data_IF_909956377777
#
_entry.id   IF_909956377777
#
_cell.length_a   1.000
_cell.length_b   1.000
_cell.length_c   1.000
_cell.angle_alpha   90.00
_cell.angle_beta   90.00
_cell.angle_gamma   90.00
#
_symmetry.space_group_name_H-M   'P 1'
#
loop_
_entity.id
_entity.type
_entity.pdbx_description
1 polymer ?
#
# COMPACT_ATOMS: atom_id res chain seq x y z
N UNK A 1 18.69 21.73 16.82
CA UNK A 1 17.47 22.33 16.59
C UNK A 1 16.79 20.72 16.08
N UNK A 2 15.76 20.27 16.57
CA UNK A 2 15.45 18.99 15.64
C UNK A 2 14.48 19.52 14.33
N UNK A 3 15.02 18.39 13.34
CA UNK A 3 14.22 17.86 12.07
C UNK A 3 14.11 17.22 12.36
N UNK A 4 12.39 16.68 12.26
CA UNK A 4 11.41 15.46 12.56
C UNK A 4 11.43 15.04 11.88
N UNK A 5 12.46 14.35 10.84
CA UNK A 5 12.34 13.61 9.49
C UNK A 5 10.84 12.95 9.30
N UNK A 6 10.00 13.84 8.23
CA UNK A 6 9.28 13.63 7.47
C UNK A 6 9.71 12.60 6.55
N UNK A 7 9.42 11.11 6.41
CA UNK A 7 10.11 10.46 5.63
C UNK A 7 8.87 9.77 5.02
N UNK A 8 8.56 10.55 3.64
CA UNK A 8 7.50 9.65 3.01
C UNK A 8 8.50 8.69 2.07
N UNK A 9 8.66 7.42 2.18
CA UNK A 9 9.33 6.18 1.21
C UNK A 9 9.00 5.91 0.09
N UNK A 10 8.57 6.66 -1.31
CA UNK A 10 8.09 6.04 -1.90
C UNK A 10 9.46 5.24 -2.72
N UNK A 11 9.05 3.60 -3.00
CA UNK A 11 9.76 2.84 -3.71
C UNK A 11 9.26 2.32 -4.66
N UNK A 12 10.22 2.27 -5.81
CA UNK A 12 9.75 1.93 -7.32
C UNK A 12 10.28 0.51 -7.22
N UNK A 13 9.63 -0.23 -7.99
CA UNK A 13 9.28 -2.04 -8.26
C UNK A 13 9.76 -2.03 -9.46
N UNK A 14 11.08 -2.98 -9.41
CA UNK A 14 11.40 -3.63 -10.24
C UNK A 14 10.72 -5.01 -10.93
N UNK A 15 10.49 -4.62 -12.06
CA UNK A 15 9.70 -5.26 -13.25
C UNK A 15 10.55 -6.10 -13.96
N UNK A 16 10.91 -7.65 -12.78
CA UNK A 16 10.92 -8.84 -13.72
C UNK A 16 10.02 -9.97 -13.14
N UNK A 17 9.32 -10.22 -14.72
CA UNK A 17 9.00 -10.92 -15.42
C UNK A 17 7.67 -11.24 -14.97
N UNK A 18 6.56 -12.20 -15.81
CA UNK A 18 5.80 -12.46 -15.93
C UNK A 18 5.53 -13.80 -15.03
N UNK A 19 6.14 -13.46 -13.82
CA UNK A 19 5.79 -14.73 -12.49
C UNK A 19 5.04 -13.90 -11.74
N UNK A 20 4.05 -14.89 -10.95
CA UNK A 20 3.20 -14.46 -9.97
C UNK A 20 3.77 -13.92 -8.53
N UNK A 21 4.52 -12.99 -8.78
CA UNK A 21 5.28 -12.41 -7.91
C UNK A 21 4.13 -11.15 -7.10
N UNK A 22 4.62 -11.59 -5.74
CA UNK A 22 3.77 -10.87 -4.68
C UNK A 22 4.77 -9.63 -4.02
N UNK A 23 4.29 -8.12 -3.97
CA UNK A 23 4.80 -7.29 -3.70
C UNK A 23 5.21 -7.79 -2.00
N UNK A 24 4.60 -8.48 -1.22
CA UNK A 24 4.32 -9.20 0.24
C UNK A 24 5.46 -9.63 0.69
N UNK A 25 6.68 -10.01 -0.64
CA UNK A 25 7.91 -9.98 -0.45
C UNK A 25 8.76 -9.20 -0.67
N UNK A 26 8.42 -7.68 -0.78
CA UNK A 26 9.06 -7.09 -0.94
C UNK A 26 8.91 -6.27 0.62
N UNK A 27 9.92 -6.28 1.57
CA UNK A 27 9.85 -5.90 2.60
C UNK A 27 10.10 -4.03 2.77
N UNK A 28 10.29 -3.38 1.78
CA UNK A 28 9.67 -2.08 1.36
C UNK A 28 8.46 -1.55 1.21
N UNK A 29 7.95 -2.28 0.31
CA UNK A 29 6.45 -2.06 0.04
C UNK A 29 5.75 -2.56 0.48
N UNK A 30 6.34 -3.51 2.38
CA UNK A 30 5.01 -3.77 3.18
C UNK A 30 5.38 -3.20 4.45
N UNK A 31 6.49 -1.90 3.94
CA UNK A 31 6.63 -1.12 5.69
C UNK A 31 5.85 -0.22 5.54
N UNK A 32 4.87 -0.08 7.11
CA UNK A 32 3.95 0.48 7.07
C UNK A 32 4.23 2.43 7.02
N UNK A 33 5.98 2.39 7.01
CA UNK A 33 6.15 4.15 6.51
C UNK A 33 6.39 4.26 5.44
N UNK A 34 6.04 3.56 4.49
CA UNK A 34 6.04 3.86 3.02
C UNK A 34 4.47 3.57 2.76
N UNK A 35 4.42 4.55 1.57
CA UNK A 35 2.85 4.46 0.74
C UNK A 35 2.98 4.06 -0.63
N UNK A 36 2.43 2.55 -0.17
CA UNK A 36 3.07 1.90 -1.28
C UNK A 36 1.73 1.90 -2.33
N UNK A 37 1.79 2.55 -3.68
CA UNK A 37 1.16 2.88 -4.73
C UNK A 37 1.06 1.83 -5.98
N UNK A 38 -0.07 1.48 -6.28
CA UNK A 38 -0.27 0.62 -7.43
C UNK A 38 -0.92 1.23 -9.18
N UNK A 39 -0.59 0.77 -9.76
CA UNK A 39 -1.13 1.35 -11.43
C UNK A 39 -2.35 0.50 -11.95
N UNK A 40 -2.73 1.53 -12.33
CA UNK A 40 -3.74 1.10 -13.39
C UNK A 40 -3.59 1.78 -14.93
N UNK A 41 -4.25 1.11 -15.83
CA UNK A 41 -3.84 1.63 -17.21
C UNK A 41 -4.88 3.16 -17.69
N UNK A 42 -4.95 3.53 -18.23
CA UNK A 42 -5.47 4.79 -19.16
C UNK A 42 -7.29 4.53 -18.85
N UNK A 43 -7.42 3.15 -19.28
CA UNK A 43 -8.92 2.67 -19.77
C UNK A 43 -9.25 1.61 -18.43
N UNK A 44 -8.52 1.64 -17.20
CA UNK A 44 -8.83 1.66 -15.91
C UNK A 44 -9.18 0.27 -15.65
N UNK A 45 -7.70 -0.58 -16.26
CA UNK A 45 -7.38 -1.97 -16.25
C UNK A 45 -6.47 -1.93 -15.60
N UNK A 46 -6.25 -2.95 -14.99
CA UNK A 46 -4.85 -3.75 -13.85
C UNK A 46 -3.83 -3.90 -15.37
N UNK A 47 -2.80 -3.16 -15.05
CA UNK A 47 -1.48 -3.73 -16.08
C UNK A 47 -1.09 -5.06 -15.91
N UNK A 48 -0.90 -5.99 -17.29
CA UNK A 48 0.35 -7.05 -17.41
C UNK A 48 1.44 -7.42 -16.01
N UNK A 49 1.75 -6.11 -15.90
CA UNK A 49 3.03 -6.10 -14.89
C UNK A 49 2.88 -5.90 -13.24
N UNK A 50 1.27 -5.78 -12.97
CA UNK A 50 0.62 -5.67 -11.83
C UNK A 50 0.68 -6.61 -11.23
N UNK A 51 1.59 -6.82 -9.41
CA UNK A 51 1.54 -7.69 -8.39
C UNK A 51 0.71 -6.95 -7.41
N UNK A 52 -0.01 -8.15 -6.74
CA UNK A 52 -0.99 -7.79 -5.61
C UNK A 52 -0.74 -8.02 -4.29
N UNK A 53 -1.05 -7.23 -3.52
CA UNK A 53 -0.54 -6.95 -2.14
C UNK A 53 -1.62 -6.02 -1.10
N UNK A 54 -1.99 -6.92 -0.36
CA UNK A 54 -2.42 -6.08 0.83
C UNK A 54 -2.04 -4.71 1.20
N UNK A 55 -0.68 -4.80 1.16
CA UNK A 55 -0.26 -3.42 1.77
C UNK A 55 -0.32 -2.32 0.68
N UNK A 56 -0.56 -2.20 -0.73
CA UNK A 56 -1.15 -1.35 -1.73
C UNK A 56 -2.08 -0.34 -0.87
N UNK A 57 -1.76 0.85 -0.68
CA UNK A 57 -2.77 1.70 -0.11
C UNK A 57 -3.79 2.38 -1.06
N UNK A 58 -2.98 3.09 -2.21
CA UNK A 58 -4.00 3.42 -3.83
C UNK A 58 -3.13 3.21 -4.71
N UNK A 59 -4.02 3.62 -5.71
CA UNK A 59 -3.44 3.52 -7.70
C UNK A 59 -3.46 5.45 -7.89
N UNK A 60 -2.23 4.59 -9.30
CA UNK A 60 -2.65 6.17 -9.79
C UNK A 60 -2.56 5.52 -11.32
N UNK A 61 -2.32 6.37 -12.46
CA UNK A 61 -2.32 5.56 -13.81
C UNK A 61 -0.84 5.44 -14.39
N UNK A 62 -0.22 4.33 -15.03
CA UNK A 62 0.50 4.26 -15.51
C UNK A 62 0.37 3.32 -16.87
N UNK A 63 1.33 3.06 -17.65
CA UNK A 63 1.39 2.43 -18.72
C UNK A 63 0.67 0.50 -18.75
N UNK A 64 0.81 0.12 -19.81
CA UNK A 64 0.55 -1.12 -19.94
C UNK A 64 1.24 -1.55 -21.16
N UNK A 65 0.14 -1.57 -22.45
CA UNK A 65 0.33 -2.23 -23.73
C UNK A 65 1.41 -0.99 -24.41
N UNK A 66 2.12 -1.54 -25.40
CA UNK A 66 2.68 -0.44 -26.22
C UNK A 66 1.69 0.32 -27.83
N UNK A 67 0.71 -0.44 -27.28
CA UNK A 67 -0.50 0.27 -28.24
C UNK A 67 -1.34 0.98 -26.87
N UNK A 68 -0.83 1.49 -26.11
CA UNK A 68 -1.95 2.61 -25.00
C UNK A 68 -1.07 3.26 -24.73
N UNK A 69 -1.75 4.80 -24.36
CA UNK A 69 -0.62 5.97 -23.75
C UNK A 69 -0.36 5.41 -22.39
N UNK A 70 1.59 5.41 -22.40
CA UNK A 70 2.44 5.90 -21.49
C UNK A 70 2.38 7.31 -20.66
N UNK A 71 2.90 7.21 -19.78
CA UNK A 71 2.93 8.72 -19.25
C UNK A 71 4.27 9.33 -19.81
N UNK A 72 3.99 10.96 -19.82
CA UNK A 72 4.63 11.70 -20.71
C UNK A 72 5.70 12.26 -19.68
N UNK A 73 6.58 12.44 -19.88
CA UNK A 73 7.63 13.03 -18.80
C UNK A 73 8.76 13.71 -19.44
N UNK A 74 9.91 14.17 -18.90
CA UNK A 74 11.19 14.88 -19.01
C UNK A 74 12.07 13.81 -19.57
N UNK A 75 13.23 13.66 -20.21
CA UNK A 75 14.08 12.27 -20.50
C UNK A 75 15.45 13.21 -20.60
N UNK A 76 16.32 12.27 -20.23
CA UNK A 76 17.73 12.43 -20.28
C UNK A 76 18.29 11.97 -21.59
N UNK A 77 19.42 12.77 -22.77
CA UNK A 77 19.83 13.68 -21.67
C UNK A 77 19.42 15.20 -21.68
N UNK A 78 18.39 15.33 -22.44
CA UNK A 78 17.27 16.42 -23.01
C UNK A 78 16.10 15.69 -23.52
N UNK A 79 15.25 16.53 -23.24
CA UNK A 79 13.59 16.24 -24.15
C UNK A 79 12.88 15.79 -23.48
N UNK A 80 11.68 14.95 -24.06
CA UNK A 80 10.49 14.71 -23.36
C UNK A 80 9.98 13.03 -24.10
N UNK A 81 9.86 12.01 -23.17
CA UNK A 81 9.42 10.84 -23.48
C UNK A 81 7.70 10.63 -23.00
N UNK A 82 7.56 9.79 -24.12
CA UNK A 82 5.86 9.57 -24.34
C UNK A 82 5.27 7.89 -24.13
N UNK A 83 6.70 7.17 -23.68
CA UNK A 83 6.56 5.78 -23.19
C UNK A 83 7.43 5.45 -21.99
N UNK A 84 7.37 6.24 -21.17
CA UNK A 84 7.59 5.98 -19.56
C UNK A 84 6.71 5.56 -18.57
N UNK A 85 6.83 4.02 -17.98
CA UNK A 85 6.19 2.84 -17.90
C UNK A 85 6.42 2.06 -16.55
N UNK A 86 5.30 1.19 -16.27
CA UNK A 86 5.50 0.17 -14.96
C UNK A 86 4.69 0.86 -13.72
N UNK A 87 5.26 0.43 -12.47
CA UNK A 87 4.74 0.95 -11.30
C UNK A 87 5.77 2.17 -11.27
N UNK A 88 6.89 2.60 -11.40
CA UNK A 88 8.14 3.50 -11.65
C UNK A 88 7.39 4.54 -11.81
N UNK A 89 6.19 5.07 -12.81
CA UNK A 89 6.00 6.22 -13.57
C UNK A 89 4.50 6.04 -12.33
N UNK A 90 4.03 5.47 -11.96
CA UNK A 90 2.70 5.85 -10.49
C UNK A 90 3.26 6.35 -9.20
N UNK A 91 4.65 6.03 -8.72
CA UNK A 91 4.94 6.59 -7.75
C UNK A 91 5.08 7.85 -7.78
N UNK A 92 5.43 8.55 -8.19
CA UNK A 92 6.09 9.92 -8.89
C UNK A 92 5.27 10.92 -9.13
N UNK A 93 3.85 10.14 -9.79
CA UNK A 93 2.30 11.09 -10.13
C UNK A 93 1.74 10.97 -8.55
N UNK A 94 1.64 10.24 -7.44
CA UNK A 94 1.34 10.14 -6.44
C UNK A 94 1.98 10.83 -5.45
N UNK A 95 3.17 11.21 -5.44
CA UNK A 95 4.39 12.32 -4.76
C UNK A 95 3.48 13.58 -5.26
N UNK A 96 3.89 13.84 -6.52
CA UNK A 96 3.29 15.01 -6.96
C UNK A 96 2.12 15.81 -6.29
N UNK A 97 0.82 14.34 -6.20
CA UNK A 97 -0.31 14.66 -5.56
C UNK A 97 -0.20 14.72 -4.31
N UNK A 98 0.66 14.35 -3.27
CA UNK A 98 0.99 14.07 -1.93
C UNK A 98 1.80 15.91 -1.66
N UNK A 99 2.31 16.23 -2.48
CA UNK A 99 2.87 17.57 -2.57
C UNK A 99 2.10 18.58 -2.36
N UNK A 100 0.95 18.30 -3.26
CA UNK A 100 -0.10 19.49 -3.42
C UNK A 100 -1.19 19.84 -1.88
N UNK A 101 -1.18 18.29 -0.97
CA UNK A 101 -2.07 17.89 -0.17
C UNK A 101 -1.10 18.71 1.38
N UNK A 102 0.48 18.93 1.08
CA UNK A 102 1.31 19.11 2.14
C UNK A 102 1.67 20.47 1.93
N UNK A 103 1.24 21.57 0.43
CA UNK A 103 1.01 22.89 0.18
C UNK A 103 -0.01 22.88 0.57
N UNK A 104 -1.08 22.47 0.61
CA UNK A 104 -2.41 23.11 1.12
C UNK A 104 -2.57 22.99 3.07
N UNK A 105 -1.19 21.64 3.22
CA UNK A 105 -1.31 21.90 5.12
C UNK A 105 -0.19 20.77 5.28
N UNK A 106 0.58 21.90 5.51
CA UNK A 106 2.38 21.66 6.14
C UNK A 106 2.30 21.17 7.72
N UNK A 107 1.17 20.92 7.86
CA UNK A 107 1.42 20.11 9.56
C UNK A 107 0.82 18.42 9.57
N UNK A 108 0.48 18.37 8.44
CA UNK A 108 0.25 16.92 8.28
C UNK A 108 1.70 15.71 8.65
N UNK A 109 1.66 15.20 9.40
CA UNK A 109 2.21 13.87 9.56
C UNK A 109 1.92 12.78 8.59
N UNK A 110 3.08 11.75 8.68
CA UNK A 110 3.29 10.75 7.61
C UNK A 110 1.65 9.69 7.78
N UNK A 111 1.24 9.44 9.08
CA UNK A 111 0.31 8.84 9.21
C UNK A 111 -1.03 9.73 8.43
N UNK A 112 -1.15 10.97 8.98
CA UNK A 112 -2.29 11.52 8.40
C UNK A 112 -2.26 12.01 7.16
N UNK A 113 -1.65 11.89 6.47
CA UNK A 113 -1.00 11.67 5.26
C UNK A 113 -1.66 10.28 4.21
N UNK A 114 -1.56 9.37 5.19
CA UNK A 114 -1.78 7.76 4.09
C UNK A 114 -3.49 7.65 5.14
N UNK A 115 -4.14 8.21 6.25
CA UNK A 115 -5.12 8.56 6.27
C UNK A 115 -6.28 8.89 5.23
N UNK A 116 -5.78 9.89 4.76
CA UNK A 116 -6.43 11.34 4.08
C UNK A 116 -6.32 10.07 2.62
N UNK A 117 -5.02 9.27 2.07
CA UNK A 117 -5.39 8.94 1.15
C UNK A 117 -6.13 8.14 0.43
N UNK A 118 -6.38 7.34 1.67
CA UNK A 118 -7.28 6.24 1.84
C UNK A 118 -8.42 6.78 2.31
N UNK A 119 -8.95 7.73 2.28
CA UNK A 119 -10.26 8.30 2.75
C UNK A 119 -10.73 8.95 1.51
N UNK A 120 -10.00 9.55 0.84
CA UNK A 120 -10.46 10.27 -0.95
C UNK A 120 -10.01 9.40 -1.92
N UNK A 121 -9.32 8.17 -1.91
CA UNK A 121 -9.19 7.07 -2.93
C UNK A 121 -10.41 6.96 -3.06
N UNK A 122 -10.86 6.47 -4.95
CA UNK A 122 -12.05 6.74 -5.40
C UNK A 122 -11.85 5.06 -6.58
N UNK A 123 -12.40 4.11 -5.93
CA UNK A 123 -12.82 2.80 -6.22
C UNK A 123 -13.48 3.04 -7.61
N UNK A 124 -14.49 3.92 -7.94
CA UNK A 124 -15.94 3.62 -8.97
C UNK A 124 -14.89 3.41 -10.27
N UNK A 125 -13.69 3.62 -10.66
CA UNK A 125 -13.56 3.73 -11.91
C UNK A 125 -13.20 2.33 -12.31
N UNK A 126 -12.61 1.29 -11.14
CA UNK A 126 -11.63 0.38 -11.37
C UNK A 126 -12.53 -0.74 -10.85
N UNK A 127 -13.84 -0.24 -10.48
CA UNK A 127 -14.87 -1.80 -10.03
C UNK A 127 -14.92 -2.68 -11.03
N UNK A 128 -14.42 -2.41 -12.02
CA UNK A 128 -14.63 -3.27 -13.58
C UNK A 128 -13.91 -4.97 -13.42
N UNK A 129 -12.69 -4.09 -12.31
CA UNK A 129 -11.85 -5.55 -12.34
C UNK A 129 -12.06 -6.27 -11.30
N UNK A 130 -11.82 -7.51 -11.10
CA UNK A 130 -12.25 -8.20 -10.04
C UNK A 130 -11.72 -8.19 -8.80
N UNK A 131 -11.71 -9.00 -7.70
CA UNK A 131 -11.00 -9.25 -5.92
C UNK A 131 -11.27 -7.50 -5.91
N UNK A 132 -12.59 -7.06 -5.62
CA UNK A 132 -12.43 -5.98 -4.70
C UNK A 132 -13.41 -7.02 -3.56
N UNK A 133 -13.46 -6.01 -2.33
CA UNK A 133 -13.89 -6.67 -1.71
C UNK A 133 -14.46 -5.41 -0.35
N UNK A 134 -15.28 -5.40 0.53
CA UNK A 134 -15.77 -4.19 1.42
C UNK A 134 -15.19 -4.82 3.02
N UNK A 135 -14.59 -3.96 3.51
CA UNK A 135 -14.08 -3.95 4.87
C UNK A 135 -14.96 -3.77 5.76
N UNK A 136 -14.43 -3.98 7.10
CA UNK A 136 -15.68 -3.78 8.50
C UNK A 136 -15.92 -2.52 8.29
N UNK A 137 -15.55 -1.58 8.13
CA UNK A 137 -15.87 0.26 8.25
C UNK A 137 -16.88 0.75 6.26
N UNK A 138 -16.85 -0.38 5.72
CA UNK A 138 -17.82 -0.27 4.69
C UNK A 138 -16.68 0.40 3.35
N UNK A 139 -15.81 0.06 3.23
CA UNK A 139 -14.95 0.84 2.33
C UNK A 139 -14.46 -0.26 0.92
N UNK A 140 -14.56 0.34 0.22
CA UNK A 140 -13.77 -1.00 -0.91
C UNK A 140 -12.38 -0.90 -1.12
N UNK A 141 -11.89 -2.41 -0.83
CA UNK A 141 -10.71 -2.75 -0.85
C UNK A 141 -10.32 -3.39 -1.84
N UNK A 142 -9.40 -3.53 -2.38
CA UNK A 142 -8.64 -4.42 -3.00
C UNK A 142 -7.06 -4.75 -3.00
N UNK A 143 -6.59 -5.88 -3.26
CA UNK A 143 -4.87 -6.33 -3.13
C UNK A 143 -4.22 -5.67 -4.65
N UNK A 144 -5.28 -5.38 -5.51
CA UNK A 144 -4.77 -4.45 -6.62
C UNK A 144 -4.59 -3.24 -6.54
N UNK A 145 -5.49 -2.95 -6.68
CA UNK A 145 -5.43 -1.23 -6.11
C UNK A 145 -5.97 -0.44 -4.89
N UNK A 146 -5.52 -1.18 -3.79
CA UNK A 146 -5.85 -0.65 -2.52
C UNK A 146 -7.16 -0.18 -2.05
N UNK A 147 -7.46 1.06 -1.88
CA UNK A 147 -8.71 1.82 -2.12
C UNK A 147 -9.40 2.23 -2.77
N UNK A 148 -8.56 2.47 -4.28
CA UNK A 148 -8.78 2.87 -5.35
C UNK A 148 -7.70 3.82 -6.22
N UNK A 149 -8.44 4.82 -7.06
CA UNK A 149 -7.61 6.01 -7.97
C UNK A 149 -7.31 7.05 -6.68
N UNK A 150 -6.10 7.96 -6.79
CA UNK A 150 -5.84 8.92 -5.85
C UNK A 150 -6.53 10.21 -6.72
N UNK A 151 -7.35 10.66 -5.80
CA UNK A 151 -8.25 11.94 -5.88
C UNK A 151 -7.37 13.11 -5.36
N UNK A 152 -6.56 13.59 -6.25
CA UNK A 152 -5.96 15.13 -6.32
C UNK A 152 -6.53 16.19 -5.09
N UNK A 153 -8.16 16.44 -5.43
CA UNK A 153 -8.97 17.49 -5.67
C UNK A 153 -9.68 16.82 -4.12
N UNK A 154 -10.10 16.19 -3.74
CA UNK A 154 -10.13 15.42 -2.95
C UNK A 154 -9.58 15.26 -1.59
N UNK A 155 -8.22 14.90 -1.96
CA UNK A 155 -6.57 14.83 -1.10
C UNK A 155 -6.65 16.05 -0.55
N UNK A 156 -6.55 17.32 -1.52
CA UNK A 156 -6.38 18.46 -0.78
C UNK A 156 -7.39 19.17 0.17
N UNK A 157 -8.61 19.17 -0.59
CA UNK A 157 -9.76 18.99 -0.11
C UNK A 157 -9.80 18.40 1.63
N UNK A 158 -9.51 18.00 2.14
CA UNK A 158 -9.45 16.87 3.00
C UNK A 158 -8.41 17.33 3.89
N UNK A 159 -7.03 17.39 3.20
CA UNK A 159 -6.07 18.04 3.53
C UNK A 159 -6.07 19.36 4.86
N UNK A 160 -6.56 20.06 3.91
CA UNK A 160 -6.93 22.07 4.63
C UNK A 160 -7.95 21.66 5.65
N UNK A 161 -8.80 20.75 6.13
CA UNK A 161 -9.71 20.54 7.17
C UNK A 161 -9.25 19.60 8.04
N UNK A 162 -8.17 18.98 8.04
CA UNK A 162 -7.47 17.14 8.66
C UNK A 162 -7.12 17.98 10.09
N UNK A 163 -7.80 17.25 10.57
CA UNK A 163 -7.52 16.37 12.49
C UNK A 163 -6.08 15.55 12.52
N UNK A 164 -5.29 15.98 13.24
CA UNK A 164 -3.88 15.17 12.91
C UNK A 164 -4.60 14.04 14.12
N UNK A 165 -4.21 12.78 13.66
CA UNK A 165 -4.56 11.58 14.35
C UNK A 165 -3.79 11.20 15.54
N UNK A 166 -3.85 10.71 16.44
CA UNK A 166 -3.46 10.58 17.89
C UNK A 166 -2.14 9.93 18.01
N UNK A 167 -1.21 9.41 19.08
CA UNK A 167 -0.40 8.94 18.74
C UNK A 167 -0.51 7.51 18.36
N UNK A 168 0.88 6.93 17.75
CA UNK A 168 0.41 5.63 17.41
C UNK A 168 0.97 4.60 18.50
N UNK A 169 0.03 3.74 18.38
CA UNK A 169 0.10 2.59 19.62
C UNK A 169 0.19 1.57 18.77
N UNK A 170 1.45 0.49 19.13
CA UNK A 170 1.70 -1.10 18.59
C UNK A 170 1.51 -1.64 19.83
N UNK A 171 0.86 -2.95 19.62
CA UNK A 171 -0.03 -4.08 19.88
C UNK A 171 0.80 -5.10 19.27
N UNK A 172 1.30 -5.94 19.95
CA UNK A 172 1.70 -7.16 19.23
C UNK A 172 1.53 -8.70 20.17
N UNK A 173 1.44 -9.48 19.66
CA UNK A 173 0.34 -11.10 20.01
C UNK A 173 1.65 -11.98 19.82
N UNK A 174 1.48 -13.02 20.22
CA UNK A 174 2.66 -13.91 19.95
C UNK A 174 1.82 -15.08 19.88
N UNK A 175 2.04 -15.53 18.86
CA UNK A 175 1.31 -17.29 18.81
C UNK A 175 2.18 -18.37 18.78
N UNK A 176 2.19 -19.52 19.66
CA UNK A 176 3.16 -20.61 20.02
C UNK A 176 2.37 -21.49 19.04
N UNK A 177 3.10 -22.04 17.91
CA UNK A 177 2.94 -23.48 17.36
C UNK A 177 2.86 -24.28 18.13
N UNK A 178 1.93 -25.48 18.19
CA UNK A 178 1.40 -26.52 18.89
C UNK A 178 2.71 -27.36 18.63
N UNK A 179 3.35 -28.48 19.13
CA UNK A 179 4.12 -29.55 18.80
C UNK A 179 3.79 -30.34 17.56
N UNK A 180 4.85 -30.91 16.80
CA UNK A 180 5.86 -30.64 16.43
C UNK A 180 6.09 -29.22 16.23
N UNK A 181 7.80 -29.05 16.81
CA UNK A 181 7.86 -27.26 16.14
C UNK A 181 9.68 -27.49 16.55
N UNK A 182 9.92 -26.96 15.34
CA UNK A 182 9.83 -26.84 13.72
C UNK A 182 8.60 -27.87 13.24
N UNK A 183 7.35 -27.85 12.45
CA UNK A 183 6.83 -28.19 11.87
C UNK A 183 7.50 -28.54 10.42
N UNK A 184 7.87 -30.22 9.63
CA UNK A 184 7.70 -30.24 8.52
C UNK A 184 6.87 -29.92 7.43
N UNK A 185 6.70 -28.82 6.69
CA UNK A 185 6.67 -28.22 5.50
C UNK A 185 6.61 -29.11 4.34
N UNK A 186 5.72 -30.29 4.06
CA UNK A 186 6.00 -30.78 2.85
C UNK A 186 4.50 -31.11 2.08
N UNK A 187 4.79 -31.02 0.63
CA UNK A 187 3.72 -30.97 -0.40
C UNK A 187 2.59 -30.10 0.17
N UNK A 188 1.09 -29.99 -0.63
CA UNK A 188 0.79 -28.63 -0.17
C UNK A 188 0.43 -28.61 1.43
N UNK A 189 0.82 -27.48 2.25
CA UNK A 189 0.70 -27.43 3.81
C UNK A 189 -0.51 -26.12 3.48
N UNK A 190 -1.46 -26.58 4.71
CA UNK A 190 -2.08 -25.91 4.95
C UNK A 190 -2.63 -25.63 6.73
N UNK A 191 -2.23 -24.24 7.31
CA UNK A 191 -3.08 -24.49 8.71
C UNK A 191 -3.36 -23.46 8.78
N UNK A 192 -4.42 -23.19 9.59
CA UNK A 192 -5.08 -22.19 10.02
C UNK A 192 -4.98 -22.10 11.83
N UNK A 193 -4.72 -20.50 11.96
CA UNK A 193 -4.69 -20.52 13.53
C UNK A 193 -5.77 -19.30 13.82
N UNK A 194 -6.24 -19.28 15.13
CA UNK A 194 -7.58 -17.87 15.60
C UNK A 194 -6.27 -18.26 16.76
N UNK A 195 -6.19 -16.38 16.62
CA UNK A 195 -5.63 -15.72 18.06
C UNK A 195 -6.91 -14.36 18.72
N UNK A 196 -7.47 -14.65 19.95
CA UNK A 196 -8.60 -14.12 20.58
C UNK A 196 -7.71 -12.73 20.79
N UNK A 197 -7.54 -11.63 20.29
CA UNK A 197 -7.03 -10.30 20.92
C UNK A 197 -8.17 -9.49 21.20
N UNK A 198 -7.63 -8.41 22.18
CA UNK A 198 -8.02 -7.27 22.96
C UNK A 198 -7.82 -5.86 22.41
N UNK A 199 -6.76 -5.94 21.60
CA UNK A 199 -5.96 -4.59 21.47
C UNK A 199 -5.15 -4.09 22.34
N UNK A 200 -4.63 -5.00 23.07
CA UNK A 200 -3.87 -4.44 24.67
C UNK A 200 -4.36 -3.85 25.96
N UNK A 201 -5.42 -4.03 25.49
CA UNK A 201 -6.13 -3.23 26.96
C UNK A 201 -5.65 -3.02 28.21
N UNK A 202 -5.06 -3.91 28.80
CA UNK A 202 -4.18 -3.50 29.93
C UNK A 202 -3.22 -2.67 30.11
N UNK A 203 -2.56 -2.22 28.71
CA UNK A 203 -1.67 -1.13 28.64
C UNK A 203 -1.94 -0.14 27.70
N UNK A 204 -1.79 0.34 26.51
CA UNK A 204 -2.33 1.71 26.17
C UNK A 204 -2.73 0.41 24.68
N UNK A 205 -3.92 0.63 24.81
CA UNK A 205 -4.73 -0.21 24.07
C UNK A 205 -4.82 0.66 22.14
N UNK A 206 -5.11 0.05 21.44
CA UNK A 206 -5.28 0.27 19.72
C UNK A 206 -7.07 0.48 19.69
N UNK A 207 -6.88 1.44 19.81
CA UNK A 207 -8.49 1.72 19.43
C UNK A 207 -8.93 1.35 18.31
N UNK A 208 -8.22 2.01 17.40
CA UNK A 208 -8.28 2.54 15.81
C UNK A 208 -7.49 1.58 15.06
N UNK A 209 -7.57 0.77 14.34
CA UNK A 209 -6.81 -0.01 13.31
C UNK A 209 -6.13 0.25 12.47
N UNK A 210 -4.70 0.40 12.06
CA UNK A 210 -4.23 1.35 10.84
C UNK A 210 -3.66 0.12 9.83
N UNK A 211 -2.19 -0.05 10.56
CA UNK A 211 -1.65 -1.73 9.88
C UNK A 211 -1.89 -2.86 10.98
N UNK A 212 -2.01 -3.83 9.89
CA UNK A 212 -1.37 -4.94 10.68
C UNK A 212 -0.46 -5.98 10.03
N UNK A 213 0.83 -6.11 11.05
CA UNK A 213 1.80 -7.32 10.38
C UNK A 213 1.54 -8.48 10.68
N UNK A 214 2.04 -9.96 9.77
CA UNK A 214 2.18 -11.02 10.32
C UNK A 214 3.89 -10.97 10.16
N UNK A 215 4.48 -11.68 11.20
CA UNK A 215 5.73 -12.34 11.13
C UNK A 215 5.87 -13.47 11.47
N UNK A 216 6.10 -14.18 10.51
CA UNK A 216 6.19 -16.03 10.40
C UNK A 216 7.64 -16.14 10.78
N UNK A 217 8.08 -17.21 11.18
CA UNK A 217 9.78 -17.45 11.11
C UNK A 217 9.65 -18.92 10.67
N UNK A 218 10.51 -19.41 9.70
CA UNK A 218 10.85 -20.73 9.38
C UNK A 218 12.33 -20.82 8.62
N UNK A 219 12.74 -22.06 8.81
CA UNK A 219 14.00 -22.47 8.63
C UNK A 219 14.33 -22.77 7.32
N UNK A 220 13.41 -22.52 6.32
CA UNK A 220 13.50 -21.86 5.18
C UNK A 220 12.95 -20.96 4.62
N UNK A 221 14.10 -20.06 4.52
CA UNK A 221 13.54 -18.23 4.02
C UNK A 221 12.10 -18.19 3.34
N UNK A 222 11.09 -18.27 4.14
CA UNK A 222 9.77 -17.27 3.47
C UNK A 222 9.42 -16.01 4.46
N UNK A 223 10.58 -15.20 3.75
CA UNK A 223 9.99 -13.58 4.77
C UNK A 223 8.99 -13.32 3.67
N UNK A 224 7.94 -13.54 4.58
CA UNK A 224 6.13 -12.75 3.44
C UNK A 224 6.12 -11.95 5.09
N UNK A 225 6.03 -10.87 4.83
CA UNK A 225 5.63 -9.60 5.33
C UNK A 225 4.02 -9.52 4.94
N UNK A 226 3.42 -10.11 5.73
CA UNK A 226 1.59 -9.52 5.07
C UNK A 226 1.14 -8.24 6.10
N UNK A 227 1.31 -7.57 5.06
CA UNK A 227 0.72 -6.46 5.83
C UNK A 227 -0.68 -6.45 5.32
N UNK A 228 -1.18 -6.11 6.06
CA UNK A 228 -3.04 -5.57 6.21
C UNK A 228 -3.04 -4.21 5.87
N UNK A 229 -4.06 -3.37 5.62
CA UNK A 229 -4.51 -2.02 5.52
C UNK A 229 -5.93 -2.44 5.85
N UNK A 230 -5.97 -2.16 6.57
CA UNK A 230 -7.61 -2.43 7.07
C UNK A 230 -8.52 -1.41 6.43
#
# INVERSE_FOLDING_TARGET
>A
MHATSKQLLFKYKNNIDSRQDSCSADGYTTSVYTLSISSATYDNHRPWYLEECPSSIATTYSSANINQPAIVTVDVPSGCTKMHTGTSASAPLAAGIIALALEANPDLTWRDMQHIVLRTANPTPLLGNPGWSQNGVGRMISNKFGYGLMDGGALVKLAKTWKTVPEQHICTYEYKLAAPNPRPIQGRFQMNFTLEVNGCESGTPVLYLEHVQVHATGERVFQHHIGFII
#
